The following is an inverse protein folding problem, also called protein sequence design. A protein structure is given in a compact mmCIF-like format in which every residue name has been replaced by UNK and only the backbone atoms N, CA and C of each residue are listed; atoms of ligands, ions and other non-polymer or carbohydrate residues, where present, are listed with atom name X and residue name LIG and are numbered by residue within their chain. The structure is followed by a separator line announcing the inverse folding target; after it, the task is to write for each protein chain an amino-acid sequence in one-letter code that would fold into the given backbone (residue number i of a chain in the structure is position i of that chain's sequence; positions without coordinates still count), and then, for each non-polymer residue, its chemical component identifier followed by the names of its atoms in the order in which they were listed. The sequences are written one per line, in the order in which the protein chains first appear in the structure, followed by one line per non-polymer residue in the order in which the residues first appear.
data_IF_251891021658
#
_entry.id   IF_251891021658
#
_cell.length_a   1.000
_cell.length_b   1.000
_cell.length_c   1.000
_cell.angle_alpha   90.00
_cell.angle_beta   90.00
_cell.angle_gamma   90.00
#
_symmetry.space_group_name_H-M   'P 1'
#
loop_
_entity.id
_entity.type
_entity.pdbx_description
1 polymer ?
#
# COMPACT_ATOMS: atom_id res chain seq x y z
N UNK A 1 68.96 10.95 -64.63
CA UNK A 1 67.82 10.09 -64.80
C UNK A 1 67.34 9.78 -63.04
N UNK A 2 68.30 9.15 -62.35
CA UNK A 2 67.89 8.61 -61.27
C UNK A 2 67.04 9.75 -60.34
N UNK A 3 67.30 11.04 -60.37
CA UNK A 3 66.55 12.11 -59.42
C UNK A 3 65.12 12.23 -59.64
N UNK A 4 64.76 11.88 -60.73
CA UNK A 4 62.90 11.69 -61.42
C UNK A 4 62.36 10.50 -60.50
N UNK A 5 63.16 9.17 -60.69
CA UNK A 5 62.64 8.12 -60.14
C UNK A 5 62.73 8.18 -58.65
N UNK A 6 63.40 8.70 -57.55
CA UNK A 6 63.47 8.79 -56.24
C UNK A 6 62.01 10.37 -55.91
N UNK A 7 61.87 11.17 -56.58
CA UNK A 7 60.86 12.09 -56.32
C UNK A 7 59.37 11.20 -56.50
N UNK A 8 59.20 10.50 -57.95
CA UNK A 8 58.34 9.46 -57.97
C UNK A 8 57.67 8.68 -56.92
N UNK A 9 58.99 8.07 -56.31
CA UNK A 9 58.81 6.87 -55.54
C UNK A 9 58.28 7.36 -54.20
N UNK A 10 58.92 8.64 -53.40
CA UNK A 10 58.28 9.64 -52.72
C UNK A 10 56.90 10.16 -52.29
N UNK A 11 56.44 10.16 -53.65
CA UNK A 11 54.91 10.73 -54.03
C UNK A 11 54.16 9.75 -54.06
N UNK A 12 54.74 8.48 -54.53
CA UNK A 12 53.93 7.12 -54.55
C UNK A 12 53.58 6.79 -52.80
N UNK A 13 54.85 7.16 -51.94
CA UNK A 13 54.96 6.68 -50.75
C UNK A 13 53.79 7.97 -49.56
N UNK A 14 54.23 9.07 -50.22
CA UNK A 14 53.50 10.15 -49.44
C UNK A 14 51.63 9.71 -49.84
N UNK A 15 51.77 9.42 -51.22
CA UNK A 15 49.92 8.93 -51.54
C UNK A 15 49.73 7.60 -50.70
N UNK A 16 49.78 7.08 -50.33
CA UNK A 16 49.59 5.26 -49.67
C UNK A 16 49.69 6.05 -48.67
N UNK A 17 50.33 6.70 -47.49
CA UNK A 17 50.34 6.86 -46.20
C UNK A 17 48.95 7.80 -45.70
N UNK A 18 48.78 8.98 -47.22
CA UNK A 18 47.41 9.08 -46.77
C UNK A 18 46.31 8.54 -47.20
N UNK A 19 46.24 7.65 -48.08
CA UNK A 19 45.01 6.71 -48.14
C UNK A 19 45.01 5.55 -46.72
N UNK A 20 45.91 5.06 -46.09
CA UNK A 20 45.85 4.41 -45.00
C UNK A 20 45.52 5.32 -44.15
N UNK A 21 45.59 6.29 -43.58
CA UNK A 21 45.23 7.13 -42.89
C UNK A 21 43.51 7.62 -42.97
N UNK A 22 43.38 7.98 -43.58
CA UNK A 22 42.03 8.10 -44.22
C UNK A 22 41.15 7.01 -43.65
N UNK A 23 41.41 5.72 -44.46
CA UNK A 23 41.23 4.26 -43.91
C UNK A 23 40.85 3.57 -42.89
N UNK A 24 41.98 4.34 -42.06
CA UNK A 24 42.06 3.88 -40.20
C UNK A 24 40.77 4.95 -40.03
N UNK A 25 40.83 6.14 -40.03
CA UNK A 25 40.19 6.94 -39.57
C UNK A 25 38.48 7.00 -40.31
N UNK A 26 37.94 6.51 -41.02
CA UNK A 26 36.67 5.80 -42.13
C UNK A 26 36.50 4.76 -40.68
N UNK A 27 37.61 3.55 -40.57
CA UNK A 27 37.23 2.28 -39.88
C UNK A 27 36.69 2.98 -38.43
N UNK A 28 37.37 3.78 -37.72
CA UNK A 28 37.19 4.42 -36.71
C UNK A 28 36.18 4.79 -36.51
N UNK A 29 35.30 6.01 -37.50
CA UNK A 29 34.31 6.29 -37.47
C UNK A 29 33.13 5.72 -37.44
N UNK A 30 33.52 4.34 -38.47
CA UNK A 30 31.96 3.65 -38.39
C UNK A 30 31.89 2.54 -37.35
N UNK A 31 33.51 2.60 -36.36
CA UNK A 31 33.15 1.56 -35.14
C UNK A 31 32.57 2.49 -33.96
N UNK A 32 32.67 4.26 -33.81
CA UNK A 32 31.83 4.64 -33.16
C UNK A 32 30.28 5.02 -33.44
N UNK A 33 29.96 4.76 -34.72
CA UNK A 33 28.59 4.14 -35.23
C UNK A 33 27.85 3.10 -34.38
N UNK A 34 28.58 2.41 -34.00
CA UNK A 34 28.43 0.52 -34.08
C UNK A 34 27.91 0.89 -32.08
N UNK A 35 28.24 1.67 -31.45
CA UNK A 35 28.50 2.09 -29.86
C UNK A 35 26.81 2.85 -29.08
N UNK A 36 25.85 3.44 -30.67
CA UNK A 36 24.92 3.37 -30.51
C UNK A 36 23.94 2.87 -30.72
N UNK A 37 24.13 1.83 -30.54
CA UNK A 37 22.90 0.63 -30.01
C UNK A 37 21.55 1.56 -29.36
N UNK A 38 20.56 2.10 -30.03
CA UNK A 38 19.43 2.19 -28.80
C UNK A 38 19.18 0.69 -27.85
N UNK A 39 19.57 1.26 -26.40
CA UNK A 39 19.01 0.06 -25.73
C UNK A 39 17.46 0.03 -26.17
N UNK A 40 17.37 -1.42 -26.71
CA UNK A 40 16.05 -1.62 -26.09
C UNK A 40 15.40 -1.30 -25.09
N UNK A 41 14.46 0.10 -25.31
CA UNK A 41 13.56 0.34 -24.09
C UNK A 41 13.15 -0.39 -23.70
N UNK A 42 13.28 -1.58 -22.70
CA UNK A 42 11.96 -2.09 -22.00
C UNK A 42 11.12 -0.90 -20.90
N UNK A 43 10.06 -0.55 -21.78
CA UNK A 43 9.36 0.55 -21.59
C UNK A 43 9.35 -0.13 -20.19
N UNK A 44 9.52 1.01 -19.27
CA UNK A 44 9.54 1.15 -17.59
C UNK A 44 8.37 0.63 -17.64
N UNK A 45 7.91 -0.83 -16.36
CA UNK A 45 6.39 -0.92 -15.78
C UNK A 45 5.72 -0.23 -15.39
N UNK A 46 4.86 0.21 -15.78
CA UNK A 46 3.87 1.16 -14.50
C UNK A 46 2.90 0.55 -14.13
N UNK A 47 3.25 0.45 -12.38
CA UNK A 47 1.59 0.15 -11.49
C UNK A 47 1.37 1.39 -11.10
N UNK A 48 -0.06 1.31 -10.88
CA UNK A 48 -0.89 2.38 -10.43
C UNK A 48 -1.35 1.21 -9.03
N UNK A 49 -1.01 1.75 -7.66
CA UNK A 49 -1.28 1.71 -6.40
C UNK A 49 -2.65 2.55 -5.62
N UNK A 50 -3.73 2.14 -5.13
CA UNK A 50 -4.59 3.01 -4.84
C UNK A 50 -4.74 3.85 -3.98
N UNK A 51 -4.04 3.57 -2.85
CA UNK A 51 -3.41 3.48 -1.64
C UNK A 51 -2.00 3.92 -1.12
N UNK A 52 -1.27 4.24 -0.23
CA UNK A 52 -0.24 4.47 0.44
C UNK A 52 0.25 3.71 1.17
N UNK A 53 -0.74 2.67 1.91
CA UNK A 53 -0.77 1.31 2.36
C UNK A 53 0.42 0.31 1.66
N UNK A 54 -1.08 0.08 0.69
CA UNK A 54 -0.58 -1.13 0.12
C UNK A 54 0.64 -0.40 -1.67
N UNK A 55 0.91 0.97 -1.69
CA UNK A 55 1.23 1.11 -2.78
C UNK A 55 3.02 1.35 -1.65
N UNK A 56 3.14 1.38 -0.41
CA UNK A 56 4.72 0.57 0.55
C UNK A 56 5.17 -0.59 0.27
N UNK A 57 3.91 -1.58 0.57
CA UNK A 57 4.55 -2.98 0.47
C UNK A 57 4.79 -3.25 -1.27
N UNK A 58 3.60 -2.91 -2.24
CA UNK A 58 4.16 -2.88 -3.77
C UNK A 58 5.45 -2.23 -4.25
N UNK A 59 5.77 -1.21 -3.59
CA UNK A 59 7.02 -0.38 -4.03
C UNK A 59 8.33 -1.21 -3.54
N UNK A 60 8.28 -1.93 -2.10
CA UNK A 60 9.26 -2.90 -1.39
C UNK A 60 9.11 -4.05 -2.31
N UNK A 61 8.09 -4.60 -2.90
CA UNK A 61 8.22 -6.04 -3.91
C UNK A 61 8.94 -5.74 -5.01
N UNK A 62 8.47 -4.64 -5.60
CA UNK A 62 8.90 -4.42 -7.20
C UNK A 62 10.42 -3.74 -7.09
N UNK A 63 10.81 -2.93 -6.25
CA UNK A 63 12.17 -2.43 -6.40
C UNK A 63 12.21 -1.09 -6.99
N UNK A 64 13.37 -1.06 -7.99
CA UNK A 64 13.56 -0.46 -9.29
C UNK A 64 12.96 -1.16 -10.71
N UNK A 65 12.17 -2.29 -10.32
CA UNK A 65 11.66 -3.60 -12.07
C UNK A 65 10.71 -2.22 -12.10
N UNK A 66 10.11 -1.44 -11.46
CA UNK A 66 8.63 -0.89 -12.11
C UNK A 66 8.67 0.61 -11.22
N UNK A 67 7.67 1.39 -12.16
CA UNK A 67 7.66 2.64 -11.56
C UNK A 67 6.22 2.27 -10.55
N UNK A 68 5.97 2.81 -9.49
CA UNK A 68 5.14 2.54 -9.01
C UNK A 68 4.74 4.33 -8.31
N UNK A 69 3.26 4.45 -9.28
CA UNK A 69 2.53 5.56 -8.34
C UNK A 69 1.12 5.23 -7.74
N UNK A 70 1.44 6.10 -6.43
CA UNK A 70 0.04 5.94 -5.43
C UNK A 70 -1.00 6.94 -5.81
N UNK A 71 -2.26 6.29 -6.08
CA UNK A 71 -3.55 7.38 -6.52
C UNK A 71 -4.25 8.28 -4.99
N UNK A 72 -3.90 7.37 -4.02
CA UNK A 72 -4.27 8.31 -2.60
C UNK A 72 -3.10 8.64 -2.15
N UNK A 73 -2.77 9.52 -1.63
CA UNK A 73 -1.52 9.64 -1.18
C UNK A 73 -1.23 9.67 0.75
N UNK A 74 -0.44 9.63 1.15
CA UNK A 74 0.13 9.26 2.58
C UNK A 74 -0.95 10.28 3.59
N UNK A 75 -1.74 10.19 3.92
CA UNK A 75 -2.42 11.22 5.30
C UNK A 75 -4.26 11.26 4.62
N UNK A 76 -4.32 10.98 3.47
CA UNK A 76 -5.47 10.91 2.91
C UNK A 76 -6.17 9.26 2.67
N UNK A 77 -7.44 10.19 3.11
CA UNK A 77 -8.45 8.45 3.72
C UNK A 77 -8.87 7.71 2.31
N UNK A 78 -8.75 6.37 1.84
CA UNK A 78 -9.07 5.55 1.04
C UNK A 78 -10.04 5.69 0.83
N UNK A 79 -11.37 5.70 1.65
CA UNK A 79 -12.97 5.57 1.56
C UNK A 79 -13.34 6.97 1.16
N UNK A 80 -12.71 8.18 1.08
CA UNK A 80 -13.61 9.29 0.29
C UNK A 80 -12.69 9.84 -0.51
N UNK A 81 -11.55 9.21 -0.85
CA UNK A 81 -10.55 9.88 -1.62
C UNK A 81 -11.65 9.94 -3.01
N UNK A 82 -11.47 10.95 -4.13
CA UNK A 82 -11.66 11.22 -5.28
C UNK A 82 -10.69 11.49 -6.41
N UNK A 83 -10.57 10.20 -7.40
CA UNK A 83 -9.06 10.35 -8.05
C UNK A 83 -8.71 12.12 -8.63
N UNK A 84 -8.18 12.78 -8.70
CA UNK A 84 -7.45 13.96 -9.88
C UNK A 84 -7.34 13.28 -11.44
N UNK A 85 -7.60 14.64 -11.67
CA UNK A 85 -7.45 14.00 -13.45
C UNK A 85 -6.09 13.27 -13.92
N UNK A 86 -5.18 13.78 -12.93
CA UNK A 86 -3.91 13.33 -13.04
C UNK A 86 -3.91 11.64 -12.55
N UNK A 87 -4.57 11.42 -11.64
CA UNK A 87 -4.54 9.98 -11.34
C UNK A 87 -5.52 9.33 -12.04
N UNK A 88 -6.94 9.69 -12.68
CA UNK A 88 -7.75 9.10 -13.60
C UNK A 88 -6.28 8.86 -15.04
N UNK A 89 -6.02 9.84 -15.56
CA UNK A 89 -4.74 9.77 -16.44
C UNK A 89 -3.54 8.35 -16.18
N UNK A 90 -3.12 8.18 -15.06
CA UNK A 90 -2.63 7.33 -15.10
C UNK A 90 -2.63 5.93 -14.62
N UNK A 91 -3.93 5.89 -14.16
CA UNK A 91 -4.73 4.31 -13.91
C UNK A 91 -5.08 4.09 -15.68
N UNK A 92 -5.62 5.24 -16.36
CA UNK A 92 -5.86 4.79 -17.76
C UNK A 92 -4.85 3.92 -18.58
N UNK A 93 -3.58 4.78 -18.34
CA UNK A 93 -2.15 3.91 -18.55
C UNK A 93 -1.31 3.02 -18.31
N UNK A 94 -1.81 2.48 -16.88
CA UNK A 94 -1.45 1.66 -16.10
C UNK A 94 -1.06 0.64 -16.65
N UNK A 95 0.18 -0.02 -16.99
CA UNK A 95 0.27 -1.86 -16.66
C UNK A 95 -0.53 -2.56 -16.09
N UNK A 96 -0.85 -1.99 -14.95
CA UNK A 96 -1.02 -3.17 -13.59
C UNK A 96 -2.05 -1.62 -13.02
N UNK A 97 -3.17 -1.72 -11.92
CA UNK A 97 -3.57 -1.73 -11.30
C UNK A 97 -3.86 -2.09 -10.17
N UNK A 98 -3.16 -1.59 -8.71
CA UNK A 98 -3.79 -2.35 -7.40
C UNK A 98 -4.53 -1.83 -6.62
N UNK A 99 -5.59 -2.64 -6.34
CA UNK A 99 -6.49 -1.79 -5.66
C UNK A 99 -6.96 -3.02 -4.54
N UNK A 100 -7.36 -2.65 -3.79
CA UNK A 100 -7.70 -3.11 -2.23
C UNK A 100 -8.87 -4.13 -2.19
N UNK A 101 -9.99 -3.67 -3.43
CA UNK A 101 -11.24 -4.35 -3.14
C UNK A 101 -12.15 -3.94 -1.64
N UNK A 102 -13.49 -5.01 -1.98
CA UNK A 102 -14.30 -4.65 -0.83
C UNK A 102 -14.75 -3.26 -0.29
N UNK A 103 -15.07 -2.67 -1.38
CA UNK A 103 -15.10 -1.24 -1.31
C UNK A 103 -14.70 -0.16 -0.69
N UNK A 104 -13.29 -0.39 -0.57
CA UNK A 104 -12.73 0.70 0.29
C UNK A 104 -12.17 1.52 -0.35
N UNK A 105 -12.29 1.70 -1.95
CA UNK A 105 -12.11 2.71 -2.79
C UNK A 105 -13.37 3.43 -3.01
N UNK A 106 -14.27 3.34 -2.36
CA UNK A 106 -15.83 3.81 -2.62
C UNK A 106 -16.05 5.42 -3.40
N UNK A 107 -14.55 6.11 -3.37
CA UNK A 107 -14.36 7.47 -4.02
C UNK A 107 -14.02 7.38 -5.23
N UNK A 108 -13.23 6.48 -5.56
CA UNK A 108 -12.52 5.67 -6.87
C UNK A 108 -13.67 4.75 -7.74
N UNK A 109 -14.32 4.35 -7.33
CA UNK A 109 -14.91 2.92 -8.07
C UNK A 109 -15.56 3.82 -9.80
N UNK A 110 -15.74 4.59 -10.06
CA UNK A 110 -16.21 5.23 -11.06
C UNK A 110 -15.47 4.87 -12.01
N UNK A 111 -14.26 5.29 -11.89
CA UNK A 111 -12.76 5.28 -12.33
C UNK A 111 -12.28 4.25 -13.11
N UNK A 112 -11.89 3.46 -11.54
CA UNK A 112 -11.46 1.88 -11.54
C UNK A 112 -12.31 1.13 -12.55
N UNK A 113 -13.78 1.22 -12.60
CA UNK A 113 -14.62 0.29 -13.25
C UNK A 113 -14.53 1.18 -14.86
N UNK A 114 -13.92 2.24 -14.92
CA UNK A 114 -13.81 2.63 -16.72
C UNK A 114 -12.56 2.56 -16.90
N UNK A 115 -11.98 2.22 -16.24
CA UNK A 115 -10.46 1.68 -16.79
C UNK A 115 -10.47 0.29 -16.94
N UNK A 116 -11.24 -0.76 -15.97
CA UNK A 116 -11.64 -2.09 -16.37
C UNK A 116 -11.89 -2.25 -17.50
N UNK A 117 -12.96 -1.36 -17.74
CA UNK A 117 -13.74 -1.41 -19.48
C UNK A 117 -12.75 -1.19 -20.69
N UNK A 118 -11.79 -0.55 -20.32
CA UNK A 118 -11.14 0.06 -21.22
C UNK A 118 -9.78 -1.21 -21.48
N UNK A 119 -9.86 -2.00 -20.10
CA UNK A 119 -8.77 -3.49 -21.03
C UNK A 119 -7.53 -3.29 -19.88
N UNK A 120 -7.64 -2.44 -18.93
CA UNK A 120 -6.64 -1.83 -18.14
C UNK A 120 -6.82 -3.57 -17.25
N UNK A 121 -5.56 -3.86 -16.85
CA UNK A 121 -5.15 -5.31 -15.84
C UNK A 121 -5.17 -4.57 -14.46
N UNK A 122 -6.17 -5.48 -13.47
CA UNK A 122 -5.99 -4.86 -12.34
C UNK A 122 -5.16 -6.49 -11.40
N UNK A 123 -5.30 -5.86 -10.19
CA UNK A 123 -5.02 -6.98 -9.18
C UNK A 123 -5.44 -6.43 -8.06
N UNK A 124 -6.35 -7.48 -7.47
CA UNK A 124 -7.33 -6.72 -6.32
C UNK A 124 -7.17 -7.65 -5.40
N UNK A 125 -6.54 -7.11 -4.04
CA UNK A 125 -5.69 -7.69 -2.82
C UNK A 125 -6.64 -8.58 -2.10
N UNK A 126 -8.37 -7.91 -2.09
CA UNK A 126 -8.48 -9.03 -1.20
C UNK A 126 -9.05 -10.81 -1.72
N UNK A 127 -8.82 -10.71 -3.35
CA UNK A 127 -9.33 -11.61 -3.52
C UNK A 127 -8.00 -12.87 -3.59
N UNK A 128 -6.77 -12.50 -2.45
CA UNK A 128 -5.73 -13.60 -2.24
C UNK A 128 -5.81 -13.46 -0.61
N UNK A 129 -6.59 -13.28 -0.03
CA UNK A 129 -6.42 -13.06 1.23
C UNK A 129 -7.90 -13.94 1.99
N UNK A 130 -8.22 -15.19 3.05
CA UNK A 130 -9.03 -15.17 3.60
C UNK A 130 -10.24 -13.70 4.00
N UNK A 131 -11.06 -13.30 3.65
CA UNK A 131 -11.48 -12.43 3.63
C UNK A 131 -12.33 -12.18 5.31
N UNK A 132 -12.22 -11.29 6.25
CA UNK A 132 -12.46 -11.19 7.33
C UNK A 132 -14.14 -10.85 7.04
N UNK A 133 -15.12 -11.14 7.82
CA UNK A 133 -16.59 -10.45 7.89
C UNK A 133 -16.93 -10.24 9.34
N UNK A 134 -17.49 -9.11 9.48
CA UNK A 134 -17.74 -8.59 10.90
C UNK A 134 -19.07 -9.35 11.43
N UNK A 135 -18.44 -9.85 12.89
CA UNK A 135 -18.95 -10.79 13.83
C UNK A 135 -19.81 -10.61 14.54
N UNK A 136 -20.71 -11.53 15.14
CA UNK A 136 -21.81 -11.37 16.26
C UNK A 136 -21.42 -10.53 17.14
N UNK A 137 -21.70 -9.61 17.90
CA UNK A 137 -21.06 -8.86 19.35
C UNK A 137 -20.28 -8.07 18.78
N UNK A 138 -20.04 -7.50 17.51
CA UNK A 138 -18.81 -6.42 17.15
C UNK A 138 -19.34 -5.50 16.82
N UNK A 139 -18.69 -4.00 17.21
CA UNK A 139 -19.34 -2.79 17.48
C UNK A 139 -20.92 -2.41 17.66
N UNK A 140 -21.14 -1.17 17.13
CA UNK A 140 -23.17 -1.07 17.99
C UNK A 140 -23.60 -1.26 16.96
N UNK A 141 -24.79 -1.76 16.84
CA UNK A 141 -25.77 -2.01 16.05
C UNK A 141 -26.50 -0.56 15.68
N UNK A 142 -26.42 -0.33 14.37
CA UNK A 142 -26.61 1.40 13.80
C UNK A 142 -27.25 1.34 12.86
N UNK A 143 -27.86 0.17 11.87
CA UNK A 143 -28.50 0.00 10.91
C UNK A 143 -27.90 0.52 9.22
N UNK A 144 -26.59 1.04 9.99
CA UNK A 144 -25.92 0.90 8.53
C UNK A 144 -25.62 -0.50 7.72
N UNK A 145 -25.96 -0.25 6.64
CA UNK A 145 -25.60 -1.77 5.69
C UNK A 145 -24.12 -2.35 5.82
N UNK A 146 -23.15 -1.75 6.19
CA UNK A 146 -21.71 -2.11 6.22
C UNK A 146 -21.49 -2.53 7.80
N UNK A 147 -22.28 -2.63 8.59
CA UNK A 147 -22.47 -3.20 9.97
C UNK A 147 -23.53 -4.69 9.95
N UNK A 148 -23.86 -5.08 8.82
CA UNK A 148 -24.34 -6.07 8.93
C UNK A 148 -23.65 -7.33 9.13
N UNK A 149 -23.93 -8.21 10.35
CA UNK A 149 -23.12 -9.37 10.27
C UNK A 149 -22.67 -9.94 9.29
N UNK A 150 -22.09 -10.33 9.11
CA UNK A 150 -21.55 -11.18 7.63
C UNK A 150 -21.01 -10.03 6.28
N UNK A 151 -21.06 -8.65 6.95
CA UNK A 151 -20.13 -7.93 6.03
C UNK A 151 -18.45 -8.26 5.88
N UNK A 152 -18.21 -8.26 4.31
CA UNK A 152 -16.85 -8.24 4.18
C UNK A 152 -16.54 -7.07 4.65
N UNK A 153 -15.11 -7.34 5.84
CA UNK A 153 -13.94 -6.43 6.44
C UNK A 153 -12.99 -5.74 4.82
N UNK A 154 -12.45 -4.56 4.47
CA UNK A 154 -11.66 -3.83 3.66
C UNK A 154 -10.55 -3.74 4.30
N UNK A 155 -10.54 -3.77 5.61
CA UNK A 155 -9.24 -3.30 6.54
C UNK A 155 -8.10 -4.29 6.41
N UNK A 156 -8.06 -4.76 5.30
CA UNK A 156 -6.60 -6.04 5.25
C UNK A 156 -5.37 -6.08 5.64
N UNK A 157 -4.72 -5.04 5.62
CA UNK A 157 -3.13 -4.48 5.97
C UNK A 157 -3.33 -4.35 7.59
N UNK A 158 -4.11 -4.57 8.15
CA UNK A 158 -3.85 -4.75 9.60
C UNK A 158 -3.76 -5.89 9.84
N UNK A 159 -3.48 -7.06 9.06
CA UNK A 159 -3.02 -8.18 9.70
C UNK A 159 -2.07 -8.84 8.23
N UNK A 160 -0.51 -8.79 9.22
CA UNK A 160 0.80 -9.44 8.10
C UNK A 160 0.44 -10.15 7.64
N UNK A 161 -0.15 -11.11 8.07
CA UNK A 161 -0.33 -12.82 7.29
C UNK A 161 -1.32 -12.17 6.41
N UNK A 162 -2.03 -11.51 6.35
CA UNK A 162 -3.16 -11.31 5.05
C UNK A 162 -1.88 -10.72 3.61
N UNK A 163 -1.40 -9.66 4.66
CA UNK A 163 -0.29 -8.87 3.93
C UNK A 163 0.64 -9.63 2.70
N UNK A 164 1.07 -10.62 3.68
CA UNK A 164 1.98 -12.18 3.10
C UNK A 164 1.33 -12.66 2.13
N UNK A 165 0.10 -13.25 2.56
CA UNK A 165 -0.86 -13.68 0.88
C UNK A 165 -0.84 -12.82 0.19
N UNK A 166 -1.08 -11.54 0.01
CA UNK A 166 -1.29 -10.49 -0.99
C UNK A 166 0.15 -10.47 -1.49
N UNK A 167 1.22 -10.26 -0.96
CA UNK A 167 2.68 -10.51 -1.87
C UNK A 167 2.64 -11.37 -2.26
N UNK A 168 2.21 -12.65 -1.85
CA UNK A 168 2.83 -14.03 -2.82
C UNK A 168 1.80 -13.42 -3.93
N UNK A 169 0.35 -13.61 -4.15
CA UNK A 169 -0.78 -13.46 -5.21
C UNK A 169 -0.04 -12.45 -5.94
N UNK A 170 0.28 -11.31 -5.83
CA UNK A 170 1.04 -9.88 -6.25
C UNK A 170 2.39 -10.47 -7.15
N UNK A 171 3.29 -11.27 -6.53
CA UNK A 171 4.39 -11.62 -7.27
C UNK A 171 4.26 -12.95 -8.67
N UNK A 172 3.08 -13.43 -8.25
CA UNK A 172 2.71 -14.63 -9.29
C UNK A 172 1.96 -13.48 -10.34
N UNK A 173 0.81 -12.67 -10.09
CA UNK A 173 0.85 -12.09 -11.12
C UNK A 173 1.73 -10.95 -11.89
N UNK A 174 2.31 -10.02 -11.51
CA UNK A 174 4.01 -9.47 -11.87
C UNK A 174 4.43 -10.45 -12.64
N UNK A 175 4.78 -11.52 -12.57
CA UNK A 175 5.38 -12.68 -13.44
C UNK A 175 4.51 -12.80 -14.80
N UNK A 176 3.36 -13.57 -14.51
CA UNK A 176 2.70 -13.80 -15.21
C UNK A 176 2.23 -12.25 -16.23
N UNK A 177 1.91 -11.64 -16.05
CA UNK A 177 1.12 -10.27 -16.96
C UNK A 177 2.19 -9.50 -17.16
N UNK A 178 3.29 -9.18 -16.56
CA UNK A 178 4.26 -8.09 -16.67
C UNK A 178 5.87 -9.14 -16.99
N UNK A 179 5.72 -10.12 -16.87
CA UNK A 179 6.84 -10.56 -16.92
C UNK A 179 8.37 -9.79 -16.04
N UNK A 180 7.49 -9.60 -14.64
CA UNK A 180 8.80 -8.90 -13.70
C UNK A 180 8.82 -10.06 -13.08
N UNK A 181 10.15 -10.63 -12.74
CA UNK A 181 10.28 -11.95 -11.53
C UNK A 181 11.06 -10.54 -10.23
N UNK A 182 9.74 -11.46 -9.32
CA UNK A 182 9.86 -10.33 -8.26
C UNK A 182 9.95 -12.25 -7.02
N UNK A 183 10.41 -13.21 -7.42
CA UNK A 183 10.15 -14.25 -6.40
C UNK A 183 10.70 -14.32 -5.02
N UNK A 184 12.05 -13.69 -5.29
CA UNK A 184 13.11 -13.45 -4.28
C UNK A 184 12.83 -11.96 -3.42
N UNK A 185 12.23 -11.28 -3.74
CA UNK A 185 11.85 -9.94 -2.79
C UNK A 185 10.22 -10.49 -1.84
N UNK A 186 9.15 -11.38 -2.71
CA UNK A 186 8.83 -11.75 -2.25
C UNK A 186 8.36 -12.96 -0.95
N UNK A 187 9.73 -13.65 -1.42
CA UNK A 187 10.15 -14.68 0.16
C UNK A 187 10.86 -13.66 0.95
N UNK A 188 11.94 -12.72 0.90
CA UNK A 188 11.83 -12.05 1.95
C UNK A 188 10.70 -10.49 2.53
N UNK A 189 10.64 -10.09 1.79
CA UNK A 189 9.18 -9.60 2.52
C UNK A 189 7.80 -10.37 2.77
N UNK A 190 7.94 -11.84 2.63
CA UNK A 190 6.84 -12.80 3.42
C UNK A 190 7.78 -13.40 4.66
N UNK A 191 9.12 -13.15 4.69
CA UNK A 191 9.39 -13.73 6.04
C UNK A 191 9.76 -12.94 7.23
N UNK A 192 9.99 -11.55 6.18
CA UNK A 192 9.72 -10.55 7.66
C UNK A 192 8.75 -9.67 8.20
N UNK A 193 7.41 -10.43 7.21
CA UNK A 193 5.78 -10.35 7.42
C UNK A 193 5.11 -11.29 8.82
N UNK A 194 6.19 -12.40 8.86
CA UNK A 194 5.77 -13.56 9.40
C UNK A 194 6.44 -13.21 10.98
N UNK A 195 8.35 -12.36 10.79
CA UNK A 195 8.54 -11.52 11.79
C UNK A 195 8.05 -10.89 12.36
N UNK A 196 7.57 -10.04 11.95
CA UNK A 196 6.38 -8.88 12.21
C UNK A 196 5.11 -8.92 13.07
N UNK A 197 4.56 -10.02 12.50
CA UNK A 197 3.08 -10.79 13.20
C UNK A 197 3.91 -11.81 14.33
N UNK A 198 4.79 -12.35 14.86
CA UNK A 198 5.65 -12.66 15.88
C UNK A 198 5.90 -11.40 17.31
N UNK A 199 6.47 -10.28 16.25
CA UNK A 199 6.35 -9.63 17.09
C UNK A 199 5.70 -8.25 17.77
N UNK A 200 4.65 -8.30 16.99
CA UNK A 200 3.63 -8.24 17.20
C UNK A 200 3.16 -8.35 18.36
N UNK A 201 2.58 -9.78 17.77
CA UNK A 201 1.99 -10.80 19.14
C UNK A 201 2.40 -10.86 20.38
N UNK A 202 4.04 -10.59 20.65
CA UNK A 202 4.72 -10.51 21.99
C UNK A 202 4.08 -9.05 22.06
N UNK A 203 4.11 -8.10 22.02
CA UNK A 203 3.99 -6.67 21.99
C UNK A 203 2.49 -7.03 22.93
N UNK A 204 1.75 -7.20 21.86
CA UNK A 204 0.21 -7.38 22.83
C UNK A 204 -0.07 -8.44 23.73
N UNK A 205 0.77 -9.35 23.90
CA UNK A 205 0.60 -10.29 25.03
C UNK A 205 1.29 -9.23 26.11
N UNK A 206 1.78 -8.44 26.49
CA UNK A 206 1.99 -7.34 27.39
C UNK A 206 0.83 -6.95 28.07
N UNK A 207 -0.27 -6.94 27.35
CA UNK A 207 -1.56 -6.30 27.86
C UNK A 207 -2.45 -7.49 28.56
N UNK A 208 -2.35 -7.04 29.87
CA UNK A 208 -3.33 -7.66 30.63
C UNK A 208 -4.79 -8.27 29.73
N UNK A 209 -4.98 -9.97 30.11
CA UNK A 209 -6.41 -10.00 29.40
C UNK A 209 -7.40 -9.64 29.31
N UNK A 210 -7.87 -8.95 30.69
CA UNK A 210 -8.91 -8.52 31.13
C UNK A 210 -8.97 -6.91 30.33
N UNK A 211 -8.12 -6.21 29.79
CA UNK A 211 -7.87 -5.01 29.18
C UNK A 211 -7.70 -4.85 27.85
N UNK A 212 -7.72 -6.39 27.13
CA UNK A 212 -7.72 -6.21 25.88
C UNK A 212 -8.98 -6.22 25.04
N UNK A 213 -9.42 -4.98 24.85
CA UNK A 213 -10.85 -4.33 24.56
C UNK A 213 -10.53 -3.16 23.59
N UNK A 214 -11.05 -2.77 22.35
CA UNK A 214 -10.65 -1.87 22.05
C UNK A 214 -12.03 -0.94 21.72
N UNK A 215 -11.83 0.32 21.42
CA UNK A 215 -13.14 1.25 21.27
C UNK A 215 -12.31 1.88 19.62
N UNK A 216 -12.41 2.37 18.96
CA UNK A 216 -11.84 2.88 17.69
C UNK A 216 -12.60 3.86 17.22
N UNK A 217 -12.17 4.55 16.38
CA UNK A 217 -12.70 5.40 15.23
C UNK A 217 -13.72 5.35 14.50
N UNK A 218 -13.88 3.76 13.81
CA UNK A 218 -14.52 3.41 12.98
C UNK A 218 -14.35 1.96 12.99
N UNK A 219 -14.32 1.06 12.30
CA UNK A 219 -14.68 -0.49 12.00
C UNK A 219 -13.31 -0.77 11.63
N UNK A 220 -11.93 0.11 11.54
CA UNK A 220 -10.88 -0.79 10.61
C UNK A 220 -10.23 -1.47 11.47
N UNK A 221 -10.37 -1.83 12.64
CA UNK A 221 -8.91 -3.04 13.50
C UNK A 221 -9.71 -4.12 13.64
N UNK A 222 -10.69 -4.68 12.84
CA UNK A 222 -11.22 -6.38 12.90
C UNK A 222 -9.76 -7.29 12.30
N UNK A 223 -9.26 -6.98 11.44
CA UNK A 223 -8.32 -8.04 10.95
C UNK A 223 -7.20 -8.33 12.03
N UNK A 224 -6.41 -7.11 13.03
CA UNK A 224 -5.22 -6.57 14.31
C UNK A 224 -6.47 -7.45 15.40
N UNK A 225 -7.68 -7.22 15.72
CA UNK A 225 -8.24 -7.69 16.69
C UNK A 225 -8.71 -9.39 16.58
N UNK A 226 -8.72 -9.60 15.28
CA UNK A 226 -9.26 -11.31 15.30
C UNK A 226 -7.29 -11.86 15.44
N UNK A 227 -6.51 -11.42 15.08
CA UNK A 227 -5.22 -11.91 14.75
C UNK A 227 -4.33 -11.88 16.36
N UNK A 228 -4.61 -10.84 16.79
CA UNK A 228 -3.96 -10.75 18.23
C UNK A 228 -5.03 -10.93 19.60
N UNK A 229 -6.06 -11.66 19.74
CA UNK A 229 -6.90 -12.00 20.94
C UNK A 229 -7.16 -10.89 21.56
N UNK A 230 -8.34 -9.42 20.18
CA UNK A 230 -8.39 -8.15 21.16
C UNK A 230 -9.96 -8.67 20.88
N UNK A 231 -10.80 -7.96 21.84
CA UNK A 231 -12.51 -7.70 21.67
C UNK A 231 -12.46 -6.50 21.23
N UNK A 232 -13.03 -6.67 20.30
CA UNK A 232 -13.63 -5.25 19.56
C UNK A 232 -15.27 -4.87 20.57
N UNK A 233 -15.16 -3.76 21.48
CA UNK A 233 -16.32 -3.45 21.68
C UNK A 233 -17.24 -2.32 21.39
N UNK A 234 -16.27 -1.53 20.80
CA UNK A 234 -17.66 -0.74 19.73
C UNK A 234 -16.61 0.22 18.96
N UNK A 235 -17.48 1.16 18.08
CA UNK A 235 -16.36 2.54 17.55
C UNK A 235 -17.60 3.95 17.61
N UNK A 236 -16.72 4.69 17.26
CA UNK A 236 -17.46 6.22 17.46
C UNK A 236 -18.22 6.60 16.17
N UNK A 237 -17.62 6.00 15.27
CA UNK A 237 -18.33 5.84 13.79
C UNK A 237 -18.69 4.62 13.25
N UNK A 238 -20.29 4.25 13.34
CA UNK A 238 -20.63 2.84 13.85
C UNK A 238 -20.81 2.11 12.52
N UNK A 239 -19.37 1.85 11.53
CA UNK A 239 -19.34 1.86 10.11
C UNK A 239 -18.09 1.03 9.59
N UNK A 240 -17.73 0.35 8.49
CA UNK A 240 -16.18 0.31 7.91
C UNK A 240 -16.27 1.31 7.21
N UNK A 241 -16.78 2.28 6.82
CA UNK A 241 -16.22 3.23 6.08
C UNK A 241 -16.33 4.70 7.09
N UNK A 242 -15.48 5.46 6.99
CA UNK A 242 -15.44 6.73 7.52
C UNK A 242 -16.52 7.83 7.51
N UNK A 243 -17.31 7.38 6.12
CA UNK A 243 -18.03 8.28 5.72
C UNK A 243 -19.51 8.33 6.45
N UNK A 244 -19.49 7.16 7.50
CA UNK A 244 -21.07 7.09 8.23
C UNK A 244 -21.21 8.29 8.72
N UNK A 245 -22.46 8.30 9.08
CA UNK A 245 -23.03 9.46 10.54
C UNK A 245 -22.64 9.24 11.36
N UNK A 246 -22.55 9.95 12.87
CA UNK A 246 -22.44 9.68 14.11
C UNK A 246 -24.33 10.21 14.59
N UNK A 247 -25.04 9.21 15.13
CA UNK A 247 -26.21 9.97 15.96
C UNK A 247 -26.03 9.66 17.01
N UNK A 248 -26.50 10.75 18.28
CA UNK A 248 -26.57 10.82 19.67
C UNK A 248 -26.93 9.46 20.30
N UNK A 249 -27.89 8.62 19.50
CA UNK A 249 -27.86 7.42 19.98
C UNK A 249 -26.92 6.37 19.81
N UNK A 250 -26.50 6.37 18.86
CA UNK A 250 -25.06 5.73 18.76
C UNK A 250 -23.91 6.36 19.81
N UNK A 251 -23.72 7.14 20.39
CA UNK A 251 -22.67 7.83 21.12
C UNK A 251 -23.19 7.35 22.57
N UNK A 252 -24.79 7.53 22.66
CA UNK A 252 -25.12 7.29 24.19
C UNK A 252 -24.89 5.56 23.96
N UNK A 253 -25.21 4.65 23.27
CA UNK A 253 -24.67 3.01 23.39
C UNK A 253 -23.65 2.59 23.63
N UNK A 254 -22.74 3.46 22.55
CA UNK A 254 -21.41 3.72 22.83
C UNK A 254 -20.69 3.78 24.20
N UNK A 255 -21.06 4.45 25.08
CA UNK A 255 -20.47 5.09 25.97
C UNK A 255 -21.18 3.97 27.20
N UNK A 256 -22.00 3.90 27.51
CA UNK A 256 -22.78 2.21 27.92
C UNK A 256 -21.53 1.24 27.55
N UNK A 257 -21.67 0.86 26.27
CA UNK A 257 -20.91 -0.23 26.13
C UNK A 257 -19.05 -0.43 26.33
N UNK A 258 -18.79 1.25 26.82
CA UNK A 258 -17.61 1.19 27.70
C UNK A 258 -17.61 1.09 28.78
N UNK A 259 -18.64 1.21 29.72
CA UNK A 259 -18.89 2.24 30.97
C UNK A 259 -18.64 -0.09 31.80
N UNK A 260 -19.61 -0.60 31.08
CA UNK A 260 -20.47 -1.97 30.68
C UNK A 260 -18.90 -3.00 30.85
N UNK A 261 -18.29 -2.95 29.38
CA UNK A 261 -16.68 -3.72 29.64
C UNK A 261 -15.75 -2.94 30.37
N UNK A 262 -15.47 -1.92 30.89
CA UNK A 262 -15.03 -1.78 31.55
C UNK A 262 -13.69 -1.09 31.11
N UNK A 263 -13.75 -0.16 29.45
CA UNK A 263 -12.88 -0.12 28.49
C UNK A 263 -11.86 0.87 28.99
N UNK A 264 -10.28 0.65 28.95
CA UNK A 264 -9.50 2.09 29.42
C UNK A 264 -9.40 2.81 28.38
N UNK A 265 -9.40 2.50 27.27
CA UNK A 265 -8.91 3.88 26.46
C UNK A 265 -9.54 3.30 24.98
N UNK A 266 -10.23 4.93 24.68
CA UNK A 266 -11.13 4.80 23.26
C UNK A 266 -9.28 5.45 22.45
N UNK A 267 -9.55 4.99 20.56
CA UNK A 267 -8.72 5.26 20.32
C UNK A 267 -9.81 6.03 19.22
N UNK A 268 -8.90 7.05 18.83
CA UNK A 268 -9.35 8.12 17.00
C UNK A 268 -8.38 7.75 16.58
N UNK A 269 -9.27 7.51 14.75
CA UNK A 269 -8.59 7.59 14.01
C UNK A 269 -8.60 8.83 12.91
N UNK A 270 -8.26 8.67 11.67
CA UNK A 270 -8.64 9.40 10.52
C UNK A 270 -10.01 9.51 9.95
N UNK A 271 -10.95 10.72 9.80
CA UNK A 271 -12.10 10.91 10.02
C UNK A 271 -12.72 10.90 11.26
N UNK A 272 -12.60 10.82 12.23
CA UNK A 272 -13.38 10.99 13.81
C UNK A 272 -13.20 12.36 13.95
N UNK A 273 -14.66 12.54 14.49
CA UNK A 273 -14.85 13.83 15.00
C UNK A 273 -14.04 13.68 16.38
N UNK A 274 -13.20 15.17 16.29
CA UNK A 274 -12.67 14.97 17.48
C UNK A 274 -13.65 15.64 18.69
N UNK A 275 -14.28 16.60 18.30
CA UNK A 275 -15.63 16.56 19.64
C UNK A 275 -16.25 15.54 20.05
N UNK A 276 -16.56 14.35 18.95
CA UNK A 276 -17.23 13.31 19.49
C UNK A 276 -16.29 12.54 20.66
N UNK A 277 -15.09 12.32 19.76
CA UNK A 277 -14.34 11.65 20.91
C UNK A 277 -14.11 12.50 22.53
N UNK A 278 -13.90 13.35 22.91
CA UNK A 278 -13.70 14.38 23.39
C UNK A 278 -14.71 13.92 24.77
N UNK A 279 -16.09 14.40 23.78
CA UNK A 279 -17.39 13.85 24.68
C UNK A 279 -17.89 12.21 25.22
N UNK A 280 -17.21 11.75 24.69
CA UNK A 280 -16.46 10.42 25.04
C UNK A 280 -16.11 10.45 26.29
N UNK A 281 -14.70 11.03 26.26
CA UNK A 281 -13.70 10.86 27.13
C UNK A 281 -13.69 11.79 28.35
N UNK A 282 -14.45 13.06 28.37
CA UNK A 282 -15.30 13.85 29.59
C UNK A 282 -16.14 12.97 29.94
N UNK A 283 -16.77 12.38 29.40
CA UNK A 283 -18.09 11.55 30.08
C UNK A 283 -18.48 9.87 30.41
N UNK A 284 -17.71 9.55 30.02
CA UNK A 284 -16.77 7.89 30.81
C UNK A 284 -15.52 8.14 31.33
N UNK A 285 -14.47 9.19 31.44
CA UNK A 285 -13.43 9.18 32.04
C UNK A 285 -12.35 8.33 31.48
N UNK A 286 -12.37 7.69 30.20
CA UNK A 286 -11.81 7.15 29.66
C UNK A 286 -10.93 7.92 29.18
N UNK A 287 -9.48 7.75 28.56
CA UNK A 287 -8.15 8.08 27.94
C UNK A 287 -8.93 7.71 26.49
N UNK A 288 -8.28 9.34 25.84
CA UNK A 288 -8.78 9.59 24.50
C UNK A 288 -7.49 9.36 23.79
N UNK A 289 -6.61 8.33 22.52
CA UNK A 289 -5.56 8.35 22.18
C UNK A 289 -5.92 8.17 20.39
N UNK A 290 -4.76 8.90 19.85
CA UNK A 290 -5.04 8.82 18.25
C UNK A 290 -3.92 7.46 18.16
N UNK A 291 -4.77 7.29 17.00
CA UNK A 291 -4.16 5.90 16.12
C UNK A 291 -4.21 5.95 15.03
N UNK A 292 -3.15 6.02 14.28
CA UNK A 292 -2.91 6.34 12.54
C UNK A 292 -3.18 4.99 11.71
N UNK A 293 -4.21 4.88 11.57
CA UNK A 293 -4.68 3.57 11.10
C UNK A 293 -4.41 3.58 9.87
N UNK A 294 -4.51 4.84 8.75
CA UNK A 294 -4.51 4.88 7.62
C UNK A 294 -3.28 6.04 7.35
N UNK A 295 -2.27 6.15 7.85
CA UNK A 295 -1.46 6.67 8.01
C UNK A 295 -0.11 6.38 7.82
N UNK A 296 1.18 5.74 7.16
CA UNK A 296 2.34 5.95 6.81
C UNK A 296 2.96 6.38 8.01
N UNK A 297 3.83 5.83 8.68
CA UNK A 297 4.93 7.13 9.35
C UNK A 297 6.07 7.42 8.67
N UNK A 298 7.18 8.63 9.35
CA UNK A 298 7.86 9.16 8.28
C UNK A 298 8.60 8.65 7.43
N UNK A 299 9.00 7.26 7.72
CA UNK A 299 10.19 6.29 7.22
C UNK A 299 9.14 5.85 6.16
N UNK A 300 7.81 5.97 5.70
CA UNK A 300 6.96 5.35 4.69
C UNK A 300 7.15 3.66 4.95
N UNK A 301 7.14 3.17 6.08
CA UNK A 301 7.42 1.54 6.14
C UNK A 301 5.69 1.07 6.88
N UNK A 302 5.32 -0.12 5.93
CA UNK A 302 4.43 -0.53 6.51
C UNK A 302 4.79 -1.47 8.14
N UNK A 303 6.19 -1.92 8.06
CA UNK A 303 6.57 -2.80 9.46
C UNK A 303 6.63 -1.58 10.78
N UNK A 304 7.20 -0.44 10.19
CA UNK A 304 6.99 0.80 11.14
C UNK A 304 5.58 1.21 11.79
N UNK A 305 4.70 0.98 10.59
CA UNK A 305 3.36 1.51 10.72
C UNK A 305 2.62 0.82 11.51
N UNK A 306 3.00 -0.74 11.34
CA UNK A 306 2.44 -1.76 12.45
C UNK A 306 2.71 -2.22 13.91
N UNK A 307 3.81 -1.46 13.84
CA UNK A 307 4.71 -1.69 15.06
C UNK A 307 4.02 -0.68 16.10
N UNK A 308 3.75 0.76 15.59
CA UNK A 308 3.37 1.44 15.69
C UNK A 308 1.75 2.07 16.77
N UNK A 309 1.48 1.20 15.51
CA UNK A 309 -0.27 0.41 16.12
C UNK A 309 -0.18 -0.27 17.46
N UNK A 310 0.68 -1.01 16.90
CA UNK A 310 0.38 -2.15 18.47
C UNK A 310 1.18 -1.52 19.94
N UNK A 311 2.21 -0.55 19.31
CA UNK A 311 2.68 0.02 20.46
C UNK A 311 2.16 1.29 21.65
N UNK A 312 1.13 1.93 20.32
CA UNK A 312 -0.16 2.96 21.20
C UNK A 312 -0.95 2.21 21.81
N UNK A 313 -1.28 0.92 21.37
CA UNK A 313 -2.73 0.19 21.36
C UNK A 313 -2.19 -0.61 23.05
N UNK A 314 -0.97 -1.12 23.23
CA UNK A 314 -0.36 -1.33 24.51
C UNK A 314 -0.36 -0.91 25.45
N UNK A 315 0.57 0.47 24.95
CA UNK A 315 0.79 1.53 25.98
C UNK A 315 -0.85 1.93 27.23
N UNK A 316 -1.41 2.32 26.19
CA UNK A 316 -2.87 2.60 26.27
C UNK A 316 -3.48 1.69 27.35
N UNK A 317 -3.43 0.20 27.21
CA UNK A 317 -4.23 -0.85 27.88
C UNK A 317 -3.36 -1.67 28.66
N UNK A 318 -2.29 -1.41 28.77
CA UNK A 318 -1.51 -2.25 30.30
C UNK A 318 -2.33 -1.17 31.78
#
# INVERSE_FOLDING_TARGET
MANRLAKLASAVLAMRGKYILVSVLLALALLSMLSCQPSSGRSEKSIVVTYSILGSIVQELVGDKATVTVSVPNGLDPHESEPSAKDIEAINKADLVIENGLGLEAGMEKTLQAARNSGVKFFTASDYITVRHVGLGEGIPSGDPDQVIGAPDPHLWMDPIAMKSVVSGLASVLMKDLNLDVSSQAADLGNRLDSLNTEIADTVAAIPQKNRKLVTGHESMGYFAQRYDIKLVGVIIPSLSTQAGVSAANLAALKKAIQDNQVKAVFTELGTSPAAAKAIGDETGVKVVELTTHVLPGDGSYFTFLRNIAGVITNALK
#
